data_IF_764568231410
#
_entry.id   IF_764568231410
#
_cell.length_a   1.000
_cell.length_b   1.000
_cell.length_c   1.000
_cell.angle_alpha   90.00
_cell.angle_beta   90.00
_cell.angle_gamma   90.00
#
_symmetry.space_group_name_H-M   'P 1'
#
loop_
_entity.id
_entity.type
_entity.pdbx_description
1 polymer ?
#
# COMPACT_ATOMS: atom_id res chain seq x y z
N UNK A 1 -21.17 -2.38 10.89
CA UNK A 1 -19.75 -2.06 10.43
C UNK A 1 -19.55 -1.60 8.92
N UNK A 2 -20.63 -2.01 7.56
CA UNK A 2 -20.06 -1.04 6.67
C UNK A 2 -19.86 0.37 6.13
N UNK A 3 -21.21 0.98 7.22
CA UNK A 3 -21.39 2.51 7.18
C UNK A 3 -20.31 3.69 7.88
N UNK A 4 -19.68 2.52 9.31
CA UNK A 4 -18.49 3.35 9.63
C UNK A 4 -17.30 2.69 8.86
N UNK A 5 -17.19 1.94 7.89
CA UNK A 5 -16.03 1.84 6.85
C UNK A 5 -16.24 3.01 6.08
N UNK A 6 -17.21 3.55 5.74
CA UNK A 6 -17.81 4.18 4.45
C UNK A 6 -17.28 5.88 5.24
N UNK A 7 -17.46 6.19 6.64
CA UNK A 7 -17.41 7.60 7.31
C UNK A 7 -15.60 7.41 7.43
N UNK A 8 -14.96 6.12 7.38
CA UNK A 8 -14.04 6.38 7.46
C UNK A 8 -12.70 6.61 6.01
N UNK A 9 -13.42 6.19 4.83
CA UNK A 9 -13.12 6.58 3.69
C UNK A 9 -13.35 7.75 3.32
N UNK A 10 -14.13 8.56 3.80
CA UNK A 10 -14.16 10.03 4.56
C UNK A 10 -13.20 10.71 4.73
N UNK A 11 -13.01 10.49 5.88
CA UNK A 11 -12.64 10.97 6.84
C UNK A 11 -10.77 11.28 6.23
N UNK A 12 -10.43 10.04 5.59
CA UNK A 12 -9.44 9.96 4.83
C UNK A 12 -8.96 11.01 3.75
N UNK A 13 -10.17 10.88 3.30
CA UNK A 13 -10.55 11.43 1.87
C UNK A 13 -10.34 10.57 0.31
N UNK A 14 -10.57 8.77 0.28
CA UNK A 14 -10.75 7.72 -0.31
C UNK A 14 -12.33 8.43 -0.69
N UNK A 15 -11.96 8.48 -2.41
CA UNK A 15 -13.03 8.31 -3.04
C UNK A 15 -13.91 6.92 -3.46
N UNK A 16 -15.28 6.91 -3.25
CA UNK A 16 -15.89 5.88 -3.34
C UNK A 16 -16.44 5.64 -4.32
N UNK A 17 -16.37 4.95 -5.57
CA UNK A 17 -17.22 4.78 -6.57
C UNK A 17 -18.24 3.95 -6.83
N UNK A 18 -18.27 2.92 -5.54
CA UNK A 18 -19.61 2.02 -5.37
C UNK A 18 -19.57 1.43 -4.07
N UNK A 19 -20.62 1.70 -3.20
CA UNK A 19 -20.51 0.92 -1.90
C UNK A 19 -21.65 -0.38 -2.10
N UNK A 20 -21.47 -1.69 -2.08
CA UNK A 20 -22.49 -2.58 -1.99
C UNK A 20 -22.70 -3.34 -0.47
N UNK A 21 -23.63 -2.99 -0.10
CA UNK A 21 -24.20 -4.05 1.15
C UNK A 21 -25.11 -4.97 0.80
N UNK A 22 -24.39 -6.60 1.16
CA UNK A 22 -24.90 -7.80 0.45
C UNK A 22 -25.34 -8.26 1.60
N UNK A 23 -26.10 -7.77 2.85
CA UNK A 23 -26.86 -8.32 3.91
C UNK A 23 -26.33 -9.42 4.13
N UNK A 24 -27.41 -10.72 4.22
CA UNK A 24 -27.75 -12.01 4.33
C UNK A 24 -27.32 -12.80 3.41
N UNK A 25 -26.80 -11.81 1.94
CA UNK A 25 -26.37 -12.43 0.62
C UNK A 25 -27.91 -13.36 0.37
N UNK A 26 -28.72 -13.46 0.46
CA UNK A 26 -30.16 -14.13 0.07
C UNK A 26 -29.85 -14.30 -1.34
N UNK A 27 -30.17 -13.95 -1.98
CA UNK A 27 -29.88 -13.70 -3.50
C UNK A 27 -28.66 -13.20 -4.38
N UNK A 28 -28.14 -12.49 -4.32
CA UNK A 28 -26.42 -12.20 -4.86
C UNK A 28 -25.69 -12.08 -3.69
N UNK A 29 -24.79 -12.42 -4.48
CA UNK A 29 -23.28 -12.53 -3.51
C UNK A 29 -22.20 -11.82 -3.96
N UNK A 30 -20.96 -12.09 -3.12
CA UNK A 30 -19.85 -10.71 -3.76
C UNK A 30 -19.13 -11.44 -5.06
N UNK A 31 -19.28 -12.53 -5.43
CA UNK A 31 -19.38 -13.36 -6.64
C UNK A 31 -19.74 -12.44 -7.57
N UNK A 32 -21.22 -11.73 -7.75
CA UNK A 32 -22.01 -11.46 -9.11
C UNK A 32 -21.23 -10.08 -9.41
N UNK A 33 -20.96 -9.22 -8.75
CA UNK A 33 -20.36 -7.95 -8.69
C UNK A 33 -18.84 -8.33 -9.55
N UNK A 34 -18.21 -8.93 -9.04
CA UNK A 34 -16.75 -8.66 -9.26
C UNK A 34 -16.15 -8.51 -10.64
N UNK A 35 -17.21 -9.23 -11.83
CA UNK A 35 -16.51 -9.08 -12.93
C UNK A 35 -17.06 -7.30 -13.92
N UNK A 36 -18.52 -7.20 -13.06
CA UNK A 36 -19.10 -5.87 -13.67
C UNK A 36 -18.11 -4.63 -12.80
N UNK A 37 -17.51 -4.58 -11.64
CA UNK A 37 -16.55 -3.96 -10.86
C UNK A 37 -15.56 -3.93 -11.60
N UNK A 38 -14.70 -4.74 -11.82
CA UNK A 38 -13.40 -5.17 -12.61
C UNK A 38 -13.47 -4.57 -14.62
N UNK A 39 -14.97 -4.23 -14.59
CA UNK A 39 -14.80 -4.02 -16.01
C UNK A 39 -15.86 -1.80 -15.94
N UNK A 40 -15.75 -1.19 -14.68
CA UNK A 40 -16.01 -0.03 -14.55
C UNK A 40 -14.60 0.64 -14.34
N UNK A 41 -14.41 1.18 -15.30
CA UNK A 41 -13.23 2.47 -15.36
C UNK A 41 -12.83 3.17 -14.14
N UNK A 42 -14.13 3.60 -13.85
CA UNK A 42 -14.07 4.21 -12.19
C UNK A 42 -13.50 3.47 -11.03
N UNK A 43 -13.77 2.28 -11.05
CA UNK A 43 -13.10 2.05 -9.80
C UNK A 43 -11.67 1.35 -10.06
N UNK A 44 -10.27 1.64 -9.11
CA UNK A 44 -9.61 1.36 -9.66
C UNK A 44 -9.09 -0.03 -7.84
N UNK A 45 -9.27 -0.29 -7.18
CA UNK A 45 -9.75 -1.10 -5.98
C UNK A 45 -11.06 -1.57 -5.68
N UNK A 46 -10.48 -2.59 -5.70
CA UNK A 46 -12.02 -3.51 -5.23
C UNK A 46 -11.74 -3.33 -3.68
N UNK A 47 -12.31 -3.28 -2.66
CA UNK A 47 -12.30 -3.74 -1.21
C UNK A 47 -13.74 -4.26 -0.91
N UNK A 48 -13.44 -6.17 -0.24
CA UNK A 48 -14.27 -7.00 0.05
C UNK A 48 -13.97 -6.49 2.24
N UNK A 49 -15.13 -6.58 2.31
CA UNK A 49 -15.03 -7.33 3.50
C UNK A 49 -16.26 -7.96 3.61
N UNK A 50 -15.32 -9.64 4.04
CA UNK A 50 -16.49 -10.75 3.93
C UNK A 50 -16.65 -11.54 5.59
N UNK A 51 -17.34 -12.08 6.26
CA UNK A 51 -17.34 -13.40 7.43
C UNK A 51 -17.45 -14.33 6.78
N UNK A 52 -17.87 -14.81 5.26
CA UNK A 52 -17.89 -15.95 4.74
C UNK A 52 -17.93 -16.02 3.06
N UNK A 53 -17.19 -17.13 2.56
CA UNK A 53 -17.34 -17.34 1.12
C UNK A 53 -18.83 -18.01 0.64
N UNK A 54 -19.69 -17.13 -0.69
CA UNK A 54 -20.73 -18.12 -0.63
C UNK A 54 -20.19 -19.29 -1.71
N UNK A 55 -19.26 -18.78 -2.74
CA UNK A 55 -18.66 -20.08 -3.30
C UNK A 55 -17.49 -19.87 -3.29
N UNK A 56 -16.01 -20.78 -2.77
CA UNK A 56 -15.48 -20.64 -2.87
C UNK A 56 -14.17 -20.84 -4.05
N UNK A 57 -14.79 -21.82 -4.82
CA UNK A 57 -13.91 -22.58 -5.81
C UNK A 57 -14.23 -21.20 -6.98
N UNK A 58 -15.74 -20.66 -7.07
CA UNK A 58 -15.69 -19.14 -7.76
C UNK A 58 -15.40 -18.06 -7.76
N UNK A 59 -14.98 -17.66 -6.48
CA UNK A 59 -14.48 -16.65 -5.55
C UNK A 59 -13.21 -16.85 -6.28
N UNK A 60 -12.49 -17.80 -6.34
CA UNK A 60 -10.65 -18.08 -6.43
C UNK A 60 -10.71 -17.60 -8.11
N UNK A 61 -11.68 -18.65 -8.70
CA UNK A 61 -11.31 -18.06 -10.52
C UNK A 61 -12.02 -16.54 -10.91
N UNK A 62 -12.89 -16.13 -10.04
CA UNK A 62 -13.08 -14.62 -10.39
C UNK A 62 -12.11 -13.49 -9.44
N UNK A 63 -11.53 -13.80 -8.62
CA UNK A 63 -9.94 -12.97 -8.06
C UNK A 63 -9.11 -13.14 -9.07
N UNK A 64 -8.91 -14.60 -9.62
CA UNK A 64 -7.60 -14.65 -10.22
C UNK A 64 -7.66 -13.98 -11.50
N UNK A 65 -8.69 -13.93 -12.07
CA UNK A 65 -9.42 -13.16 -13.54
C UNK A 65 -8.96 -12.01 -13.22
N UNK A 66 -9.91 -10.97 -12.44
CA UNK A 66 -9.93 -9.39 -11.87
C UNK A 66 -8.67 -9.29 -11.32
N UNK A 67 -7.88 -10.01 -10.64
CA UNK A 67 -6.59 -9.50 -9.87
C UNK A 67 -5.84 -9.18 -10.94
N UNK A 68 -5.61 -9.49 -12.06
CA UNK A 68 -5.28 -9.18 -13.21
C UNK A 68 -5.45 -7.40 -13.82
N UNK A 69 -6.57 -7.26 -13.50
CA UNK A 69 -6.58 -6.04 -13.67
C UNK A 69 -6.75 -4.79 -12.66
N UNK A 70 -7.30 -5.30 -11.69
CA UNK A 70 -7.61 -4.36 -10.12
C UNK A 70 -6.82 -5.23 -9.31
N UNK A 71 -6.29 -4.57 -8.72
CA UNK A 71 -6.01 -5.19 -7.02
C UNK A 71 -7.63 -5.16 -6.16
N UNK A 72 -7.31 -6.27 -5.52
CA UNK A 72 -8.59 -6.65 -4.25
C UNK A 72 -7.94 -6.95 -3.01
N UNK A 73 -8.36 -5.84 -2.71
CA UNK A 73 -8.53 -5.91 -1.04
C UNK A 73 -9.29 -7.05 0.11
N UNK A 74 -9.27 -7.74 0.88
CA UNK A 74 -9.83 -8.45 1.74
C UNK A 74 -10.03 -7.96 3.04
N UNK A 75 -10.42 -7.88 3.91
CA UNK A 75 -10.77 -7.23 5.30
C UNK A 75 -11.89 -8.73 5.86
N UNK A 76 -11.21 -10.09 6.22
CA UNK A 76 -11.80 -11.33 6.60
C UNK A 76 -12.28 -11.11 8.02
N UNK A 77 -13.58 -11.15 8.30
CA UNK A 77 -13.61 -11.65 9.55
C UNK A 77 -13.56 -12.61 10.27
N UNK A 78 -13.94 -13.19 11.71
CA UNK A 78 -13.84 -14.10 12.38
C UNK A 78 -12.71 -15.43 12.11
N UNK A 79 -11.27 -14.28 12.66
CA UNK A 79 -10.04 -14.71 12.12
C UNK A 79 -9.55 -15.50 13.52
N UNK A 80 -10.10 -15.80 14.62
CA UNK A 80 -10.12 -16.28 15.34
C UNK A 80 -10.78 -17.22 16.11
N UNK A 81 -10.71 -18.39 16.85
CA UNK A 81 -11.77 -19.32 17.29
C UNK A 81 -13.04 -18.42 17.91
N UNK A 82 -12.59 -17.45 18.74
CA UNK A 82 -13.96 -16.85 19.06
C UNK A 82 -14.71 -15.88 18.11
N UNK A 83 -13.89 -15.30 17.03
CA UNK A 83 -14.69 -14.58 16.43
C UNK A 83 -15.25 -15.58 15.23
N UNK A 84 -14.66 -16.86 14.73
CA UNK A 84 -15.12 -17.55 13.67
C UNK A 84 -16.23 -18.16 14.62
N UNK A 85 -16.41 -18.46 15.80
CA UNK A 85 -17.50 -18.76 16.57
C UNK A 85 -18.83 -17.94 16.62
N UNK A 86 -18.23 -16.60 16.74
CA UNK A 86 -19.29 -15.48 16.73
C UNK A 86 -19.79 -15.00 15.18
N UNK A 87 -18.92 -15.60 14.40
CA UNK A 87 -19.29 -15.35 13.14
C UNK A 87 -20.39 -16.36 12.48
N UNK A 88 -20.31 -17.54 13.40
CA UNK A 88 -20.95 -19.24 12.93
C UNK A 88 -22.19 -18.77 13.34
N UNK A 89 -22.29 -17.97 14.92
CA UNK A 89 -23.91 -18.01 15.47
C UNK A 89 -24.27 -17.43 14.74
N UNK A 90 -23.81 -15.75 13.89
CA UNK A 90 -24.26 -15.00 12.91
C UNK A 90 -25.06 -14.97 11.72
N UNK A 91 -23.97 -15.69 11.09
CA UNK A 91 -24.28 -16.37 9.68
C UNK A 91 -24.64 -17.61 9.72
N UNK A 92 -25.14 -18.61 10.30
CA UNK A 92 -24.66 -19.80 10.48
C UNK A 92 -23.82 -20.43 9.65
N UNK A 93 -22.95 -20.21 8.81
CA UNK A 93 -21.75 -20.66 8.10
C UNK A 93 -20.94 -21.28 8.89
N UNK A 94 -20.28 -22.49 8.51
CA UNK A 94 -19.01 -23.28 8.82
C UNK A 94 -17.94 -22.42 9.31
N UNK A 95 -17.57 -22.43 10.26
CA UNK A 95 -16.30 -22.05 10.82
C UNK A 95 -15.02 -22.74 9.60
N UNK A 96 -14.30 -21.98 9.49
CA UNK A 96 -13.12 -22.40 8.45
C UNK A 96 -11.94 -22.21 9.04
N UNK A 97 -10.88 -23.12 8.96
CA UNK A 97 -9.87 -22.66 9.77
C UNK A 97 -8.92 -21.41 9.23
N UNK A 98 -8.24 -20.26 10.13
CA UNK A 98 -8.12 -19.16 9.52
C UNK A 98 -6.68 -18.78 8.68
N UNK A 99 -6.03 -20.34 8.74
CA UNK A 99 -4.42 -20.73 7.83
C UNK A 99 -4.87 -21.09 6.54
N UNK A 100 -6.10 -21.81 6.45
CA UNK A 100 -7.04 -22.26 5.51
C UNK A 100 -7.12 -20.98 4.10
N UNK A 101 -8.07 -20.09 5.16
CA UNK A 101 -8.40 -19.07 4.44
C UNK A 101 -7.22 -18.15 4.26
N UNK A 102 -6.39 -17.90 4.44
CA UNK A 102 -4.76 -16.89 4.27
C UNK A 102 -4.37 -17.87 3.14
N UNK A 103 -4.10 -19.34 3.65
CA UNK A 103 -3.21 -19.70 2.25
C UNK A 103 -4.29 -19.95 0.75
N UNK A 104 -5.39 -19.38 0.81
CA UNK A 104 -6.74 -19.61 0.12
C UNK A 104 -6.53 -18.44 -0.52
N UNK A 105 -6.99 -17.20 0.34
CA UNK A 105 -6.62 -15.77 -0.49
C UNK A 105 -5.45 -15.40 -1.12
N UNK A 106 -3.88 -15.74 -0.74
CA UNK A 106 -2.44 -15.75 -0.71
C UNK A 106 -2.74 -16.46 -2.71
N UNK A 107 -3.30 -17.54 -2.71
CA UNK A 107 -3.58 -18.11 -4.01
C UNK A 107 -3.90 -17.86 -4.85
N UNK A 108 -5.14 -16.70 -4.70
CA UNK A 108 -6.16 -16.03 -5.62
C UNK A 108 -5.11 -15.02 -5.81
N UNK A 109 -4.26 -14.48 -5.43
CA UNK A 109 -3.76 -13.47 -5.17
C UNK A 109 -4.36 -11.83 -4.53
N UNK A 110 -5.53 -12.26 -3.52
CA UNK A 110 -6.13 -11.06 -2.92
C UNK A 110 -5.19 -10.65 -1.85
N UNK A 111 -4.83 -9.35 -1.84
CA UNK A 111 -4.61 -8.72 -0.85
C UNK A 111 -5.23 -8.58 0.72
N UNK A 112 -4.85 -9.73 1.25
CA UNK A 112 -5.23 -9.86 2.76
C UNK A 112 -4.96 -8.71 3.42
N UNK A 113 -5.54 -8.21 4.73
CA UNK A 113 -5.69 -7.43 5.68
C UNK A 113 -5.81 -7.72 6.60
N UNK A 114 -5.89 -7.13 8.02
CA UNK A 114 -6.12 -7.83 9.50
C UNK A 114 -6.55 -6.74 10.09
N UNK A 115 -6.73 -5.38 9.55
CA UNK A 115 -7.34 -4.34 10.89
C UNK A 115 -7.73 -3.22 9.72
N UNK A 116 -8.62 -2.44 10.16
CA UNK A 116 -9.10 -1.18 9.79
C UNK A 116 -7.73 -0.38 8.90
N UNK A 117 -7.09 -0.15 10.14
CA UNK A 117 -5.38 0.56 9.54
C UNK A 117 -4.75 0.23 8.59
N UNK A 118 -4.69 -1.29 8.32
CA UNK A 118 -3.84 -2.08 7.32
C UNK A 118 -4.86 -1.94 6.14
N UNK A 119 -6.31 -1.92 6.16
CA UNK A 119 -7.19 -1.72 4.85
C UNK A 119 -7.03 -0.85 4.29
N UNK A 120 -7.11 0.89 5.36
CA UNK A 120 -6.80 2.12 4.81
C UNK A 120 -5.51 2.68 4.48
N UNK A 121 -4.64 1.72 4.68
CA UNK A 121 -3.33 2.10 4.27
C UNK A 121 -3.27 1.31 2.92
N UNK A 122 -3.59 0.04 2.50
CA UNK A 122 -3.74 -0.50 1.69
C UNK A 122 -4.43 0.10 0.42
N UNK A 123 -5.54 0.45 0.98
CA UNK A 123 -6.11 1.28 -0.04
C UNK A 123 -5.73 2.40 -0.64
N UNK A 124 -4.97 3.22 0.25
CA UNK A 124 -4.40 4.37 -0.19
C UNK A 124 -3.36 4.31 -1.09
N UNK A 125 -2.31 3.00 -0.85
CA UNK A 125 -1.59 3.08 -1.36
C UNK A 125 -1.88 2.42 -2.64
N UNK A 126 -2.87 2.10 -3.16
CA UNK A 126 -3.41 1.51 -4.42
C UNK A 126 -4.39 2.51 -5.67
N UNK A 127 -5.13 3.19 -4.40
CA UNK A 127 -5.76 4.57 -5.43
C UNK A 127 -5.54 5.02 -6.47
N UNK A 128 -3.81 5.35 -6.32
CA UNK A 128 -3.55 5.85 -7.75
C UNK A 128 -2.92 4.61 -8.95
N UNK A 129 -3.62 3.63 -8.55
CA UNK A 129 -3.36 2.68 -10.20
C UNK A 129 -1.77 2.12 -10.50
N UNK A 130 -0.98 2.78 -9.58
CA UNK A 130 0.39 2.54 -9.85
C UNK A 130 0.82 1.44 -9.17
N UNK A 131 0.93 0.02 -10.07
CA UNK A 131 1.80 -1.24 -9.70
C UNK A 131 3.11 -1.18 -10.37
N UNK A 132 3.93 -1.47 -9.04
CA UNK A 132 5.49 -1.58 -9.54
C UNK A 132 5.54 -3.12 -10.50
N UNK A 133 6.63 -2.47 -11.82
CA UNK A 133 6.75 -3.43 -12.47
C UNK A 133 8.01 -4.61 -11.85
N UNK A 134 8.02 -4.61 -11.01
CA UNK A 134 9.55 -5.31 -10.25
C UNK A 134 9.67 -5.16 -8.69
N UNK A 135 10.31 -5.60 -8.02
CA UNK A 135 10.37 -5.37 -6.44
C UNK A 135 11.20 -4.82 -5.95
N UNK A 136 12.39 -4.02 -7.31
CA UNK A 136 13.26 -3.44 -6.57
C UNK A 136 12.67 -1.73 -6.18
N UNK A 137 13.41 -1.33 -4.77
CA UNK A 137 12.83 -0.58 -4.12
C UNK A 137 13.60 0.09 -3.47
N UNK A 138 13.62 1.38 -3.99
CA UNK A 138 14.79 2.30 -3.12
C UNK A 138 14.25 3.20 -2.05
N UNK A 139 14.96 3.26 -0.52
CA UNK A 139 14.14 4.56 0.92
C UNK A 139 14.84 5.36 0.73
N UNK A 140 14.29 6.64 0.21
CA UNK A 140 14.84 7.87 1.02
C UNK A 140 14.67 8.39 2.24
N UNK A 141 15.45 8.87 3.02
CA UNK A 141 15.13 8.98 4.19
C UNK A 141 15.68 10.64 4.87
N UNK A 142 15.30 11.06 5.85
CA UNK A 142 15.82 11.70 6.20
C UNK A 142 15.94 12.01 7.94
N UNK A 143 15.82 10.71 8.45
CA UNK A 143 15.63 9.61 10.02
C UNK A 143 16.25 8.35 9.22
N UNK A 144 17.40 8.10 9.67
CA UNK A 144 18.02 7.26 9.69
C UNK A 144 17.51 5.58 10.32
N UNK A 145 17.12 5.75 11.47
CA UNK A 145 16.14 4.80 12.15
C UNK A 145 15.06 4.22 11.69
N UNK A 146 14.30 5.23 10.84
CA UNK A 146 12.92 4.92 10.31
C UNK A 146 13.82 4.23 8.79
N UNK A 147 14.95 3.97 8.36
CA UNK A 147 14.78 4.03 7.30
C UNK A 147 15.61 2.18 7.11
N UNK A 148 15.70 2.31 8.47
CA UNK A 148 16.19 1.11 9.04
C UNK A 148 14.88 -0.14 9.13
N UNK A 149 14.16 0.54 9.59
CA UNK A 149 12.47 -0.14 10.18
C UNK A 149 12.25 -0.52 9.17
N UNK A 150 11.95 0.26 7.77
CA UNK A 150 10.88 0.39 6.45
C UNK A 150 12.31 -0.47 5.48
N UNK A 151 13.32 -1.24 5.74
CA UNK A 151 14.33 -1.83 5.01
C UNK A 151 14.10 -3.22 5.31
N UNK A 152 14.22 -3.87 6.92
CA UNK A 152 13.99 -4.76 7.61
C UNK A 152 12.16 -4.67 6.66
N UNK A 153 10.80 -4.10 7.02
CA UNK A 153 9.56 -4.21 6.61
C UNK A 153 9.91 -4.86 4.99
N UNK A 154 10.59 -4.14 4.16
CA UNK A 154 10.58 -4.34 2.51
C UNK A 154 11.03 -6.00 2.44
N UNK A 155 12.36 -6.39 3.03
CA UNK A 155 12.78 -7.63 3.02
C UNK A 155 12.01 -8.67 3.44
N UNK A 156 11.36 -8.43 4.08
CA UNK A 156 10.01 -9.11 5.27
C UNK A 156 9.50 -9.60 3.94
N UNK A 157 8.63 -8.34 3.65
CA UNK A 157 7.71 -8.91 2.10
C UNK A 157 7.98 -9.41 0.84
N UNK A 158 9.79 -9.28 1.40
CA UNK A 158 10.27 -9.72 -0.43
C UNK A 158 9.76 -9.02 -1.34
N UNK A 159 10.43 -7.49 -0.75
CA UNK A 159 10.90 -6.08 -1.78
C UNK A 159 11.79 -5.94 -1.44
N UNK A 160 12.79 -6.12 -2.99
CA UNK A 160 14.46 -5.76 -2.79
C UNK A 160 14.57 -4.50 -2.50
N UNK A 161 15.48 -4.61 -1.34
CA UNK A 161 16.19 -3.29 -1.20
C UNK A 161 17.44 -3.04 -2.15
N UNK A 162 17.22 -2.09 -2.97
CA UNK A 162 18.24 -2.24 -4.41
C UNK A 162 19.72 -1.87 -3.72
N UNK A 163 20.56 -2.49 -4.21
CA UNK A 163 21.90 -2.17 -3.83
C UNK A 163 22.13 -0.94 -5.37
N UNK A 164 22.89 0.31 -4.50
CA UNK A 164 22.61 1.54 -5.50
C UNK A 164 23.65 1.05 -6.18
N UNK A 165 23.86 1.34 -7.40
CA UNK A 165 25.11 1.25 -8.77
C UNK A 165 25.77 3.10 -8.08
N UNK A 166 27.29 2.34 -8.51
CA UNK A 166 27.88 3.25 -7.77
C UNK A 166 27.98 4.73 -8.71
N UNK A 167 27.30 5.16 -9.95
CA UNK A 167 27.07 5.71 -10.66
C UNK A 167 25.95 6.86 -10.07
N UNK A 168 24.58 6.29 -9.64
CA UNK A 168 24.01 6.86 -8.78
C UNK A 168 24.32 7.38 -7.28
N UNK A 169 25.22 6.84 -6.68
CA UNK A 169 25.89 7.35 -5.57
C UNK A 169 26.67 8.54 -5.98
N UNK A 170 27.39 8.42 -6.76
CA UNK A 170 28.55 9.51 -7.34
C UNK A 170 27.51 11.33 -7.94
N UNK A 171 26.33 10.06 -8.04
CA UNK A 171 25.63 12.06 -8.46
C UNK A 171 24.68 11.96 -7.12
N UNK A 172 24.38 11.33 -6.20
CA UNK A 172 24.00 11.66 -4.72
C UNK A 172 24.74 12.71 -4.11
N UNK A 173 26.55 12.24 -4.33
CA UNK A 173 27.45 12.74 -3.04
C UNK A 173 27.71 13.90 -3.83
N UNK A 174 27.15 14.40 -5.01
CA UNK A 174 27.48 15.90 -5.79
C UNK A 174 26.91 16.79 -5.39
N UNK A 175 25.67 16.62 -4.32
CA UNK A 175 25.09 18.00 -3.75
C UNK A 175 24.71 17.03 -2.13
N UNK A 176 24.93 16.13 -2.05
CA UNK A 176 24.26 15.50 -0.38
C UNK A 176 25.63 16.10 0.19
N UNK A 177 25.36 15.95 1.85
CA UNK A 177 26.60 16.48 2.53
C UNK A 177 27.26 14.99 2.84
N UNK A 178 28.76 14.82 2.66
CA UNK A 178 29.65 14.02 3.12
C UNK A 178 29.19 12.43 3.93
N UNK A 179 28.24 13.35 5.07
CA UNK A 179 27.94 12.61 6.59
C UNK A 179 26.27 11.65 5.86
N UNK A 180 25.99 12.11 4.69
CA UNK A 180 24.80 11.33 4.35
C UNK A 180 25.29 9.76 3.88
N UNK A 181 24.06 8.73 4.20
CA UNK A 181 24.68 7.46 3.58
C UNK A 181 23.88 7.28 2.90
N UNK A 182 24.99 6.94 1.54
CA UNK A 182 24.64 6.76 -0.21
C UNK A 182 24.68 4.92 -0.19
N UNK A 183 24.10 4.53 0.80
CA UNK A 183 23.33 3.21 0.87
C UNK A 183 22.27 2.76 0.35
N UNK A 184 21.13 1.54 0.53
CA UNK A 184 19.62 1.87 0.43
C UNK A 184 19.72 0.99 1.66
N UNK A 185 18.97 1.78 3.06
CA UNK A 185 18.14 3.11 2.70
C UNK A 185 19.43 4.52 2.18
N UNK A 186 18.65 5.39 1.64
CA UNK A 186 19.47 6.89 1.88
C UNK A 186 19.27 7.81 2.58
N UNK A 187 20.47 7.82 3.49
CA UNK A 187 20.00 8.62 4.33
C UNK A 187 20.67 9.99 4.50
N UNK A 188 19.84 10.78 3.85
CA UNK A 188 20.19 12.17 3.77
C UNK A 188 20.37 13.56 4.85
N UNK A 189 20.40 12.83 6.14
CA UNK A 189 20.34 13.57 7.21
C UNK A 189 18.89 14.02 7.63
N UNK A 190 19.58 14.70 9.31
CA UNK A 190 18.10 15.24 9.55
C UNK A 190 17.88 16.65 8.59
N UNK A 191 18.94 17.03 8.05
CA UNK A 191 19.19 18.77 7.59
C UNK A 191 18.46 18.21 5.77
N UNK A 192 18.06 17.44 5.40
CA UNK A 192 17.49 17.02 4.04
C UNK A 192 16.45 18.08 3.77
N UNK A 193 16.15 19.36 2.75
CA UNK A 193 15.64 20.06 2.43
C UNK A 193 14.79 19.46 1.05
N UNK A 194 13.84 20.24 0.88
CA UNK A 194 13.00 20.41 -0.42
C UNK A 194 13.94 19.87 -1.62
N UNK A 195 15.01 20.57 -1.76
CA UNK A 195 15.91 20.32 -3.12
C UNK A 195 16.43 18.92 -2.93
N UNK A 196 16.90 18.89 -1.63
CA UNK A 196 17.80 17.62 -1.64
C UNK A 196 16.70 16.17 -2.23
N UNK A 197 15.46 16.08 -1.33
CA UNK A 197 14.16 14.98 -1.54
C UNK A 197 14.00 15.09 -3.72
N UNK A 198 14.21 16.18 -4.00
CA UNK A 198 13.48 16.71 -5.31
C UNK A 198 14.69 16.07 -6.37
N UNK A 199 16.05 16.13 -5.88
CA UNK A 199 17.02 15.92 -6.63
C UNK A 199 17.08 14.42 -6.96
N UNK A 200 17.51 13.72 -4.92
CA UNK A 200 17.76 12.35 -5.03
C UNK A 200 16.00 11.63 -5.65
N UNK A 201 15.05 12.31 -5.61
CA UNK A 201 13.90 11.15 -5.72
C UNK A 201 14.31 10.89 -7.76
N UNK A 202 14.52 11.75 -8.30
CA UNK A 202 14.70 12.15 -9.39
C UNK A 202 15.90 11.02 -9.92
N UNK A 203 16.65 10.93 -8.96
CA UNK A 203 17.61 10.13 -9.81
C UNK A 203 17.00 8.75 -9.35
N UNK A 204 16.87 8.22 -8.55
CA UNK A 204 16.46 7.10 -7.65
C UNK A 204 15.16 6.74 -8.65
N UNK A 205 14.52 7.31 -9.11
CA UNK A 205 13.17 6.94 -9.98
C UNK A 205 13.70 6.46 -11.11
N UNK A 206 15.17 6.60 -11.85
CA UNK A 206 15.54 6.39 -12.88
C UNK A 206 16.01 4.28 -13.13
N UNK A 207 16.15 3.93 -11.55
CA UNK A 207 16.99 3.01 -11.69
C UNK A 207 16.20 1.80 -10.40
N UNK A 208 15.35 2.37 -10.06
CA UNK A 208 14.24 1.60 -9.40
C UNK A 208 12.44 1.06 -10.03
N UNK A 209 12.34 0.07 -9.41
CA UNK A 209 11.01 -0.31 -9.70
C UNK A 209 10.22 0.73 -8.92
N UNK A 210 10.06 0.83 -7.68
CA UNK A 210 9.20 2.04 -6.80
C UNK A 210 10.51 2.59 -5.83
N UNK A 211 9.56 3.59 -4.89
CA UNK A 211 10.39 4.25 -4.10
C UNK A 211 9.55 4.56 -2.92
N UNK A 212 10.23 4.23 -1.70
CA UNK A 212 9.45 4.81 -0.02
C UNK A 212 10.70 6.31 0.08
N UNK A 213 9.79 6.99 0.56
CA UNK A 213 10.44 8.54 1.23
C UNK A 213 10.08 8.49 2.29
N UNK A 214 10.96 9.15 3.57
CA UNK A 214 10.29 8.77 4.67
C UNK A 214 10.62 10.56 4.88
N UNK A 215 9.92 10.98 5.04
CA UNK A 215 10.42 12.60 6.25
C UNK A 215 9.71 12.64 7.41
N UNK A 216 10.82 13.28 8.18
CA UNK A 216 10.53 13.64 9.48
C UNK A 216 10.77 15.43 9.26
N UNK A 217 9.89 16.21 9.96
CA UNK A 217 9.80 17.41 9.70
C UNK A 217 11.24 18.17 10.83
N UNK A 218 11.94 18.32 10.53
CA UNK A 218 13.29 19.06 11.07
C UNK A 218 13.44 19.59 12.01
N UNK A 219 13.54 19.30 13.41
CA UNK A 219 13.49 20.13 14.50
C UNK A 219 14.44 21.51 14.13
N UNK A 220 15.58 21.87 13.06
CA UNK A 220 16.42 22.71 13.02
C UNK A 220 16.24 23.44 11.80
N UNK A 221 15.80 23.24 10.72
CA UNK A 221 15.37 23.83 9.64
C UNK A 221 14.00 24.54 9.48
N UNK A 222 14.09 25.66 9.11
CA UNK A 222 13.30 26.86 8.53
C UNK A 222 12.19 26.25 7.67
N UNK A 223 12.55 25.48 6.86
CA UNK A 223 11.84 25.19 5.75
C UNK A 223 10.32 24.54 6.06
N UNK A 224 9.65 25.11 5.24
CA UNK A 224 8.01 24.51 5.79
C UNK A 224 8.06 23.08 5.00
N UNK A 225 7.41 22.34 5.46
CA UNK A 225 7.12 20.95 5.43
C UNK A 225 6.41 20.58 4.15
N UNK A 226 5.75 21.76 3.43
CA UNK A 226 5.06 21.94 2.64
C UNK A 226 5.75 22.50 1.18
N UNK A 227 6.73 22.76 1.48
CA UNK A 227 7.71 22.92 0.42
C UNK A 227 8.51 21.56 0.13
N UNK A 228 8.93 20.96 1.36
CA UNK A 228 9.45 19.43 0.88
C UNK A 228 8.68 18.55 0.16
N UNK A 229 7.35 18.83 0.70
CA UNK A 229 5.98 18.00 0.00
C UNK A 229 5.45 18.14 -1.85
N UNK A 230 5.89 19.38 -2.23
CA UNK A 230 6.02 20.26 -3.14
C UNK A 230 7.35 19.60 -3.98
N UNK A 231 8.52 19.40 -3.60
CA UNK A 231 9.82 19.40 -4.02
C UNK A 231 9.36 17.77 -4.55
N UNK A 232 8.98 16.69 -3.31
CA UNK A 232 8.52 15.42 -3.97
C UNK A 232 7.40 15.53 -4.63
N UNK A 233 6.21 16.42 -5.07
CA UNK A 233 5.35 16.05 -6.03
C UNK A 233 6.27 16.44 -7.41
N UNK A 234 7.45 17.47 -7.33
CA UNK A 234 7.56 17.99 -8.91
C UNK A 234 8.50 16.54 -9.26
N UNK A 235 8.98 15.92 -8.42
CA UNK A 235 9.63 14.68 -8.85
C UNK A 235 9.22 13.46 -9.14
N UNK A 236 7.39 13.12 -8.48
CA UNK A 236 6.84 12.10 -8.63
C UNK A 236 6.34 12.55 -10.40
N UNK A 237 6.38 13.84 -10.47
CA UNK A 237 5.14 14.32 -11.77
C UNK A 237 6.20 14.18 -12.96
N UNK A 238 7.06 13.47 -12.96
CA UNK A 238 8.34 13.30 -14.25
C UNK A 238 8.30 11.95 -14.25
N UNK A 239 7.77 10.84 -12.94
CA UNK A 239 8.05 9.74 -13.23
C UNK A 239 6.20 9.07 -13.29
N UNK A 240 5.86 9.58 -13.89
CA UNK A 240 3.94 8.94 -13.79
C UNK A 240 3.86 7.85 -13.07
N UNK A 241 4.07 6.73 -14.01
CA UNK A 241 3.91 5.68 -13.88
C UNK A 241 4.72 4.86 -12.38
N UNK A 242 5.94 5.59 -11.84
CA UNK A 242 6.49 4.94 -10.56
C UNK A 242 5.41 4.97 -9.48
N UNK A 243 5.39 3.79 -8.68
CA UNK A 243 5.18 4.42 -7.65
C UNK A 243 5.80 4.82 -6.42
N UNK A 244 5.49 5.52 -5.40
CA UNK A 244 6.22 6.66 -4.89
C UNK A 244 5.00 6.33 -3.38
N UNK A 245 5.64 6.23 -2.71
CA UNK A 245 4.87 6.02 -1.22
C UNK A 245 5.68 7.12 -0.37
N UNK A 246 5.09 8.32 0.37
CA UNK A 246 5.20 9.12 1.18
C UNK A 246 5.01 8.81 2.70
N UNK A 247 5.86 8.51 3.59
CA UNK A 247 5.42 8.15 4.86
C UNK A 247 6.51 9.85 5.37
N UNK A 248 5.18 9.92 6.54
CA UNK A 248 5.38 11.27 7.36
C UNK A 248 5.72 11.51 8.58
N UNK A 249 6.45 11.13 9.20
CA UNK A 249 6.87 10.92 10.99
C UNK A 249 6.98 12.31 11.40
N UNK A 250 5.36 12.69 11.09
CA UNK A 250 4.72 14.15 12.18
C UNK A 250 4.74 13.74 13.73
N UNK A 251 4.36 14.58 14.68
CA UNK A 251 3.42 14.58 15.39
C UNK A 251 2.31 14.64 15.43
#
# INVERSE_FOLDING_TARGET
LGETVLEFFGDMGLGVSLFINLGNRAGLSENDFLTCLAADNRVRVIFLYLESFANPVEFRRLVEEVGQKKPIVVLKAGRTEAGAAAVASHTGSLASSDAIVDAFLNQCGAIRVSSIEEMLTALRALERGHIPRGRRTVILTNAGGAGIIAADACERAGIEVLSLPAAVKDKLASFLPPEAGLGNPIDMIATAGSSDYEQALRIVLSVTDSVIVIFRPPLVLQEPTGAVAEGILRAIAEAPDKPVIVCTLSH
#
